data_IF_611680728067
#
_entry.id   IF_611680728067
#
_cell.length_a   1.000
_cell.length_b   1.000
_cell.length_c   1.000
_cell.angle_alpha   90.00
_cell.angle_beta   90.00
_cell.angle_gamma   90.00
#
_symmetry.space_group_name_H-M   'P 1'
#
loop_
_entity.id
_entity.type
_entity.pdbx_description
1 polymer ?
#
# COMPACT_ATOMS: atom_id res chain seq x y z
N UNK A 1 12.87 14.45 -6.76
CA UNK A 1 11.16 14.02 -6.63
C UNK A 1 11.35 12.89 -7.36
N UNK A 2 10.42 12.39 -6.66
CA UNK A 2 10.18 10.94 -6.42
C UNK A 2 8.90 10.57 -7.58
N UNK A 3 8.43 10.17 -8.40
CA UNK A 3 7.69 9.97 -9.41
C UNK A 3 6.46 9.13 -8.87
N UNK A 4 5.29 9.18 -8.96
CA UNK A 4 4.29 8.30 -8.81
C UNK A 4 4.32 7.38 -9.71
N UNK A 5 4.99 7.07 -10.94
CA UNK A 5 4.90 5.51 -11.36
C UNK A 5 6.07 5.00 -10.52
N UNK A 6 6.94 5.41 -10.27
CA UNK A 6 8.32 4.95 -9.25
C UNK A 6 7.39 4.27 -8.29
N UNK A 7 6.28 4.55 -7.01
CA UNK A 7 5.62 3.95 -6.04
C UNK A 7 5.25 3.23 -6.62
N UNK A 8 3.95 3.54 -7.87
CA UNK A 8 3.73 2.08 -8.61
C UNK A 8 3.96 0.86 -9.14
N UNK A 9 5.00 1.13 -9.35
CA UNK A 9 5.71 -0.22 -9.87
C UNK A 9 5.94 -1.17 -8.94
N UNK A 10 6.60 -0.18 -7.70
CA UNK A 10 6.97 -1.40 -6.52
C UNK A 10 5.87 -1.45 -5.85
N UNK A 11 4.61 -0.97 -6.05
CA UNK A 11 3.37 -1.37 -5.02
C UNK A 11 2.79 -2.94 -6.11
N UNK A 12 2.96 -2.84 -7.18
CA UNK A 12 2.69 -3.85 -8.12
C UNK A 12 3.53 -4.73 -8.23
N UNK A 13 4.71 -4.90 -7.77
CA UNK A 13 5.80 -5.83 -7.30
C UNK A 13 5.62 -6.32 -5.98
N UNK A 14 4.96 -5.84 -5.23
CA UNK A 14 4.31 -6.55 -3.25
C UNK A 14 3.22 -6.81 -4.12
N UNK A 15 2.20 -6.31 -4.73
CA UNK A 15 0.85 -6.60 -4.40
C UNK A 15 0.74 -8.26 -5.83
N UNK A 16 1.77 -8.04 -6.30
CA UNK A 16 1.76 -9.47 -7.52
C UNK A 16 0.41 -10.25 -7.59
N UNK A 17 -0.57 -9.40 -8.33
CA UNK A 17 -1.46 -10.33 -8.63
C UNK A 17 -1.79 -9.73 -10.69
N UNK A 18 -1.61 -10.67 -11.14
CA UNK A 18 -1.69 -10.98 -12.32
C UNK A 18 -2.67 -10.52 -13.22
N UNK A 19 -4.01 -10.46 -12.46
CA UNK A 19 -5.31 -9.48 -12.73
C UNK A 19 -4.95 -8.14 -13.08
N UNK A 20 -4.10 -7.13 -12.43
CA UNK A 20 -3.89 -6.04 -12.34
C UNK A 20 -3.25 -5.80 -13.69
N UNK A 21 -2.64 -6.19 -15.02
CA UNK A 21 -1.95 -5.88 -15.86
C UNK A 21 -2.65 -6.05 -17.39
N UNK A 22 -3.88 -6.35 -16.47
CA UNK A 22 -5.11 -6.73 -17.87
C UNK A 22 -6.04 -5.44 -17.55
N UNK A 23 -5.77 -4.75 -17.09
CA UNK A 23 -6.41 -2.97 -16.57
C UNK A 23 -5.95 -2.21 -17.72
N UNK A 24 -7.01 -1.28 -18.02
CA UNK A 24 -6.17 -0.12 -18.82
C UNK A 24 -5.66 0.70 -17.86
N UNK A 25 -4.36 1.29 -18.51
CA UNK A 25 -3.24 2.09 -17.90
C UNK A 25 -3.68 3.10 -17.12
N UNK A 26 -5.21 3.88 -17.76
CA UNK A 26 -5.31 5.21 -17.02
C UNK A 26 -5.96 4.59 -15.51
N UNK A 27 -7.11 3.46 -15.65
CA UNK A 27 -7.60 2.87 -14.85
C UNK A 27 -7.32 2.50 -13.70
N UNK A 28 -5.95 1.52 -14.23
CA UNK A 28 -4.91 1.07 -13.30
C UNK A 28 -4.57 2.36 -12.23
N UNK A 29 -3.86 3.19 -12.98
CA UNK A 29 -3.16 4.42 -12.32
C UNK A 29 -4.08 5.33 -11.47
N UNK A 30 -4.93 5.12 -11.45
CA UNK A 30 -6.22 5.88 -10.77
C UNK A 30 -6.38 5.36 -9.60
N UNK A 31 -6.18 3.90 -9.69
CA UNK A 31 -7.20 3.01 -8.67
C UNK A 31 -5.51 3.03 -7.65
N UNK A 32 -4.23 3.05 -8.30
CA UNK A 32 -3.08 2.71 -7.64
C UNK A 32 -3.04 3.80 -6.33
N UNK A 33 -3.53 5.00 -7.49
CA UNK A 33 -3.29 6.65 -6.61
C UNK A 33 -4.43 6.68 -5.51
N UNK A 34 -5.12 5.73 -5.88
CA UNK A 34 -6.65 5.86 -4.77
C UNK A 34 -6.10 4.94 -3.39
N UNK A 35 -5.14 4.20 -3.89
CA UNK A 35 -4.35 3.38 -2.36
C UNK A 35 -3.09 4.03 -2.03
N UNK A 36 -2.40 4.98 -2.86
CA UNK A 36 -1.38 5.75 -2.37
C UNK A 36 -2.33 6.66 -1.16
N UNK A 37 -2.91 7.47 -1.87
CA UNK A 37 -3.90 8.30 -1.02
C UNK A 37 -4.03 7.84 0.55
N UNK A 38 -4.85 6.65 0.44
CA UNK A 38 -5.42 6.08 1.45
C UNK A 38 -3.93 5.91 2.58
N UNK A 39 -3.39 5.13 2.09
CA UNK A 39 -1.36 4.78 2.89
C UNK A 39 -1.13 6.16 3.08
N UNK A 40 -0.68 7.30 2.51
CA UNK A 40 -0.55 8.15 2.97
C UNK A 40 -1.16 8.88 4.02
N UNK A 41 -2.57 8.98 4.00
CA UNK A 41 -3.76 9.64 4.78
C UNK A 41 -3.23 8.51 6.25
N UNK A 42 -2.70 7.45 6.68
CA UNK A 42 -2.71 6.72 7.29
C UNK A 42 -1.13 6.81 8.72
N UNK A 43 -0.17 7.06 7.42
CA UNK A 43 1.11 7.23 8.03
C UNK A 43 1.37 9.05 8.39
N UNK A 44 0.97 9.54 9.43
CA UNK A 44 1.48 11.01 9.51
C UNK A 44 2.80 11.06 9.49
N UNK A 45 3.71 9.77 10.24
CA UNK A 45 5.38 10.08 10.55
C UNK A 45 5.98 9.95 9.35
N UNK A 46 5.26 10.05 8.16
CA UNK A 46 6.03 10.15 6.88
C UNK A 46 5.37 11.63 6.29
N UNK A 47 4.71 12.68 6.98
CA UNK A 47 4.05 13.78 6.77
C UNK A 47 5.16 14.57 5.54
N UNK A 48 6.05 14.47 6.55
CA UNK A 48 7.49 15.52 5.78
C UNK A 48 7.84 15.17 4.67
N UNK A 49 7.85 13.93 4.57
CA UNK A 49 8.65 13.34 3.17
C UNK A 49 7.51 13.66 2.22
N UNK A 50 5.77 13.44 2.37
CA UNK A 50 4.68 13.20 1.17
C UNK A 50 4.17 14.09 1.22
N UNK A 51 3.73 15.60 2.36
CA UNK A 51 3.28 16.17 1.99
C UNK A 51 3.16 17.11 0.58
N UNK A 52 4.41 17.73 0.00
CA UNK A 52 5.03 18.20 -1.16
C UNK A 52 4.24 17.30 -2.22
N UNK A 53 3.36 17.30 -2.77
CA UNK A 53 3.34 16.64 -4.19
C UNK A 53 2.42 17.14 -5.22
N UNK A 54 2.75 16.53 -6.18
CA UNK A 54 2.09 17.31 -7.58
C UNK A 54 0.57 16.39 -7.43
N UNK A 55 -0.40 17.39 -8.10
CA UNK A 55 -1.96 16.90 -8.44
C UNK A 55 -2.01 15.70 -9.56
N UNK A 56 -2.52 14.66 -9.04
CA UNK A 56 -2.22 13.60 -10.27
C UNK A 56 -2.83 13.91 -10.95
N UNK A 57 -2.92 13.22 -12.34
CA UNK A 57 -2.74 13.53 -13.62
C UNK A 57 -2.02 11.62 -14.23
N UNK A 58 -3.32 10.54 -14.37
CA UNK A 58 -2.74 9.54 -14.67
C UNK A 58 -1.93 9.52 -16.27
N UNK A 59 -1.97 10.12 -16.86
CA UNK A 59 -1.34 10.25 -17.96
C UNK A 59 0.25 10.83 -18.12
N UNK A 60 0.57 11.71 -16.92
CA UNK A 60 1.73 11.86 -16.60
C UNK A 60 2.54 11.57 -15.27
N UNK A 61 1.68 9.87 -14.98
CA UNK A 61 2.39 9.52 -12.89
C UNK A 61 4.04 9.77 -13.65
N UNK A 62 4.74 9.17 -14.28
CA UNK A 62 6.20 9.10 -14.58
C UNK A 62 6.38 10.20 -14.55
N UNK A 63 5.76 11.56 -15.03
CA UNK A 63 6.45 12.75 -14.87
C UNK A 63 6.22 13.64 -13.56
N UNK A 64 5.31 13.53 -12.80
CA UNK A 64 5.07 14.23 -11.63
C UNK A 64 5.08 13.38 -10.32
N UNK A 65 4.78 13.99 -9.04
CA UNK A 65 4.97 12.53 -7.98
C UNK A 65 5.66 14.01 -6.47
N UNK A 66 5.97 13.57 -5.94
CA UNK A 66 6.75 14.04 -4.82
C UNK A 66 7.66 15.22 -4.88
N UNK A 67 7.53 16.16 -4.17
CA UNK A 67 8.53 17.15 -4.17
C UNK A 67 10.10 16.99 -3.95
N UNK A 68 10.37 16.33 -2.80
CA UNK A 68 11.31 15.39 -2.00
C UNK A 68 11.68 13.91 -2.93
N UNK A 69 13.04 13.59 -3.18
CA UNK A 69 13.39 12.36 -3.04
C UNK A 69 12.96 11.84 -1.86
N UNK A 70 12.21 10.33 -1.96
CA UNK A 70 12.17 10.02 -0.77
C UNK A 70 12.83 8.70 -0.63
N UNK A 71 13.12 8.30 0.48
CA UNK A 71 14.33 7.54 0.64
C UNK A 71 13.50 6.23 0.45
N UNK A 72 14.71 5.18 0.46
CA UNK A 72 14.23 3.81 0.47
C UNK A 72 13.09 2.58 0.88
N UNK A 73 13.36 3.38 2.15
CA UNK A 73 12.31 3.00 2.99
C UNK A 73 10.83 3.19 3.65
N UNK A 74 10.80 4.72 2.99
CA UNK A 74 9.84 5.40 2.62
C UNK A 74 8.64 5.11 1.57
N UNK A 75 9.58 5.25 0.11
CA UNK A 75 9.31 4.28 -0.81
C UNK A 75 8.17 2.65 -0.22
N UNK A 76 9.52 1.63 0.11
CA UNK A 76 8.80 0.65 0.56
C UNK A 76 7.81 0.38 1.20
N UNK A 77 7.77 1.46 2.36
CA UNK A 77 6.73 1.67 3.29
C UNK A 77 5.22 1.56 2.52
N UNK A 78 5.20 3.19 1.55
CA UNK A 78 4.49 3.09 0.75
C UNK A 78 3.91 2.16 -0.21
N UNK A 79 5.21 1.07 -0.72
CA UNK A 79 4.43 0.70 -1.66
C UNK A 79 3.90 -0.81 -0.65
N UNK A 80 4.17 -1.17 0.80
CA UNK A 80 3.21 -2.24 1.10
C UNK A 80 2.40 -1.41 1.55
N UNK A 81 1.94 -0.62 2.24
CA UNK A 81 0.61 0.55 2.41
C UNK A 81 -0.58 0.26 1.60
N UNK A 82 0.56 0.82 0.43
CA UNK A 82 -0.78 0.67 -0.87
C UNK A 82 -1.45 -1.25 -0.82
N UNK A 83 -0.54 -2.48 -1.14
CA UNK A 83 -1.01 -3.76 -0.94
C UNK A 83 -1.82 -4.15 0.18
N UNK A 84 -2.05 -3.11 1.58
CA UNK A 84 -3.00 -3.15 2.30
C UNK A 84 -4.13 -2.69 2.34
N UNK A 85 -4.32 -1.65 1.24
CA UNK A 85 -5.19 -0.77 0.46
C UNK A 85 -6.14 -1.63 -0.37
N UNK A 86 -4.88 -2.45 -0.91
CA UNK A 86 -5.53 -3.07 -2.04
C UNK A 86 -6.33 -4.65 -1.09
N UNK A 87 -5.66 -5.17 -0.31
CA UNK A 87 -6.29 -6.28 0.36
C UNK A 87 -7.55 -5.80 1.30
N UNK A 88 -8.01 -4.78 1.63
CA UNK A 88 -8.89 -4.46 2.65
C UNK A 88 -10.22 -4.66 2.10
N UNK A 89 -10.20 -4.43 0.69
CA UNK A 89 -12.01 -4.61 0.39
C UNK A 89 -11.95 -5.92 0.36
N UNK A 90 -11.14 -6.92 0.05
CA UNK A 90 -10.97 -8.28 -0.26
C UNK A 90 -11.07 -8.61 0.89
N UNK A 91 -10.65 -8.62 1.92
CA UNK A 91 -10.84 -8.69 3.50
C UNK A 91 -12.47 -8.50 3.89
N UNK A 92 -12.94 -7.36 3.07
CA UNK A 92 -14.04 -7.01 3.84
C UNK A 92 -15.61 -8.00 2.95
N UNK A 93 -14.99 -8.28 1.84
CA UNK A 93 -15.74 -8.88 0.62
C UNK A 93 -15.95 -10.53 1.18
N UNK A 94 -14.71 -10.53 1.84
CA UNK A 94 -14.85 -12.46 2.24
C UNK A 94 -15.60 -12.74 3.14
N UNK A 95 -15.39 -11.60 4.58
CA UNK A 95 -15.98 -11.17 5.93
C UNK A 95 -17.70 -11.74 5.36
N UNK A 96 -17.93 -10.85 4.55
CA UNK A 96 -19.72 -10.67 4.17
C UNK A 96 -20.14 -11.89 3.77
N UNK A 97 -19.22 -12.55 2.61
CA UNK A 97 -19.72 -13.72 1.60
C UNK A 97 -19.79 -15.23 2.98
N UNK A 98 -18.81 -14.80 4.27
CA UNK A 98 -18.71 -16.07 5.24
C UNK A 98 -19.81 -16.10 5.69
N UNK A 99 -20.75 -14.48 6.40
CA UNK A 99 -21.36 -14.90 7.38
C UNK A 99 -23.05 -15.14 6.69
N UNK A 100 -23.04 -15.23 5.39
CA UNK A 100 -24.16 -15.43 4.72
C UNK A 100 -24.10 -17.52 4.08
N UNK A 101 -22.94 -17.73 3.85
CA UNK A 101 -23.06 -19.36 3.56
C UNK A 101 -23.25 -19.91 4.52
N UNK A 102 -23.90 -21.49 4.22
CA UNK A 102 -24.01 -22.10 5.21
C UNK A 102 -22.60 -22.49 6.03
N UNK A 103 -22.87 -23.53 6.89
CA UNK A 103 -21.43 -24.66 7.53
C UNK A 103 -20.45 -24.91 6.66
N UNK A 104 -21.07 -25.73 5.29
CA UNK A 104 -20.27 -26.15 5.02
C UNK A 104 -19.12 -25.40 3.96
N UNK A 105 -20.22 -24.80 3.10
CA UNK A 105 -19.33 -23.61 2.37
C UNK A 105 -19.00 -22.29 3.63
N UNK A 106 -19.41 -21.97 4.10
CA UNK A 106 -18.49 -21.16 5.25
C UNK A 106 -17.28 -21.76 5.52
N UNK A 107 -17.45 -22.99 5.87
CA UNK A 107 -15.94 -23.31 6.22
C UNK A 107 -14.13 -22.65 5.31
N UNK A 108 -14.79 -23.31 4.01
CA UNK A 108 -13.98 -22.71 3.19
C UNK A 108 -13.61 -20.73 2.97
N UNK A 109 -14.71 -20.44 3.55
CA UNK A 109 -14.77 -18.72 3.11
C UNK A 109 -13.92 -18.38 4.56
N UNK A 110 -14.04 -19.33 5.58
CA UNK A 110 -13.66 -18.78 6.78
C UNK A 110 -11.76 -18.77 6.77
N UNK A 111 -11.47 -19.93 6.06
CA UNK A 111 -10.23 -20.46 5.78
C UNK A 111 -9.57 -18.91 5.02
N UNK A 112 -9.83 -18.91 3.68
CA UNK A 112 -9.71 -17.74 2.73
C UNK A 112 -9.73 -16.30 3.32
N UNK A 113 -10.18 -15.98 4.44
CA UNK A 113 -10.56 -15.19 4.92
C UNK A 113 -9.41 -14.72 5.93
N UNK A 114 -8.84 -16.10 6.73
CA UNK A 114 -7.93 -16.13 7.80
C UNK A 114 -6.73 -16.15 6.89
N UNK A 115 -6.55 -16.40 5.87
CA UNK A 115 -5.43 -16.29 4.88
C UNK A 115 -5.08 -14.65 4.79
N UNK A 116 -6.18 -14.44 4.07
CA UNK A 116 -5.96 -12.56 3.93
C UNK A 116 -6.10 -12.09 4.79
N UNK A 117 -6.36 -12.27 5.92
CA UNK A 117 -5.86 -11.34 7.54
C UNK A 117 -4.86 -11.42 7.85
N UNK A 118 -4.04 -12.96 7.84
CA UNK A 118 -2.76 -13.03 7.85
C UNK A 118 -1.52 -12.70 7.07
N UNK A 119 -1.77 -12.83 5.86
CA UNK A 119 -1.20 -11.52 4.75
C UNK A 119 -1.28 -10.10 5.05
N UNK A 120 -2.60 -9.61 5.43
CA UNK A 120 -2.27 -8.07 6.07
C UNK A 120 -1.45 -8.14 7.35
N UNK A 121 -1.70 -8.67 7.83
CA UNK A 121 -1.05 -8.48 9.75
C UNK A 121 0.69 -8.77 9.28
N UNK A 122 0.49 -9.40 8.35
CA UNK A 122 2.80 -9.68 7.76
C UNK A 122 2.84 -8.25 7.51
N UNK A 123 2.20 -8.14 6.16
CA UNK A 123 2.65 -6.68 5.82
C UNK A 123 2.27 -5.62 7.12
N UNK A 124 1.90 -5.49 7.44
CA UNK A 124 1.42 -4.43 8.47
C UNK A 124 2.66 -4.53 9.69
N UNK A 125 3.41 -5.63 10.12
CA UNK A 125 4.50 -6.25 11.18
C UNK A 125 5.42 -5.61 10.37
N UNK A 126 5.86 -6.00 8.44
CA UNK A 126 6.58 -5.48 8.47
C UNK A 126 6.63 -4.30 8.27
N UNK A 127 5.63 -2.96 7.78
CA UNK A 127 5.69 -2.02 7.64
C UNK A 127 6.07 -1.13 8.89
N UNK A 128 5.86 -1.70 10.32
CA UNK A 128 6.03 -1.42 11.75
C UNK A 128 7.72 -1.59 11.57
N UNK A 129 8.27 -2.62 11.32
CA UNK A 129 9.36 -2.57 11.80
C UNK A 129 10.30 -1.69 10.63
N UNK A 130 10.07 -1.39 9.60
CA UNK A 130 10.45 -0.12 8.83
C UNK A 130 10.66 0.89 9.28
N UNK A 131 9.21 1.22 9.68
CA UNK A 131 9.29 2.61 10.58
C UNK A 131 10.26 2.91 11.61
N UNK A 132 10.07 1.63 12.54
CA UNK A 132 10.81 2.08 13.52
C UNK A 132 11.93 2.21 13.75
N UNK A 133 12.87 1.10 12.50
CA UNK A 133 14.10 0.96 12.47
C UNK A 133 14.80 2.54 11.54
N UNK A 134 13.67 3.01 11.01
CA UNK A 134 14.08 4.48 10.38
C UNK A 134 14.17 5.48 11.20
N UNK A 135 13.03 5.31 12.04
CA UNK A 135 12.50 6.01 13.52
C UNK A 135 14.22 6.60 14.47
N UNK A 136 14.32 5.22 14.67
CA UNK A 136 15.85 4.84 15.59
C UNK A 136 16.65 5.19 14.90
N UNK A 137 17.34 5.26 13.42
CA UNK A 137 18.62 5.68 12.39
C UNK A 137 18.35 7.64 12.92
N UNK A 138 16.94 8.03 12.68
CA UNK A 138 17.00 9.27 12.90
C UNK A 138 17.27 9.91 14.18
N UNK A 139 16.83 9.25 15.19
CA UNK A 139 17.36 9.54 16.68
C UNK A 139 18.90 9.17 16.81
N UNK A 140 19.50 8.31 16.57
CA UNK A 140 20.64 8.35 16.52
C UNK A 140 21.77 9.74 15.80
N UNK A 141 20.95 9.76 14.70
CA UNK A 141 21.46 11.17 14.22
C UNK A 141 21.50 12.42 15.03
N UNK A 142 20.41 12.74 16.00
CA UNK A 142 20.14 13.62 16.80
C UNK A 142 21.17 13.84 17.67
N UNK A 143 21.60 12.36 18.40
CA UNK A 143 21.97 12.16 19.53
C UNK A 143 23.57 12.21 19.81
N UNK A 144 24.32 12.88 18.66
CA UNK A 144 25.13 13.34 18.33
C UNK A 144 25.24 14.94 18.16
#
# INVERSE_FOLDING_TARGET
MTSYAEIFNLALRAIDDPSLAKWPEEDLSNELYGYLQGTIGKLPKLRAETSERDLFDPANADKIGFAKDLSDTTKTVLALGMKREWLAPQIASTTITWQRYSKKEGYSQKEHLMGLMELDNKVKIEMQKLLRDNTYVDNDYFDD
#
